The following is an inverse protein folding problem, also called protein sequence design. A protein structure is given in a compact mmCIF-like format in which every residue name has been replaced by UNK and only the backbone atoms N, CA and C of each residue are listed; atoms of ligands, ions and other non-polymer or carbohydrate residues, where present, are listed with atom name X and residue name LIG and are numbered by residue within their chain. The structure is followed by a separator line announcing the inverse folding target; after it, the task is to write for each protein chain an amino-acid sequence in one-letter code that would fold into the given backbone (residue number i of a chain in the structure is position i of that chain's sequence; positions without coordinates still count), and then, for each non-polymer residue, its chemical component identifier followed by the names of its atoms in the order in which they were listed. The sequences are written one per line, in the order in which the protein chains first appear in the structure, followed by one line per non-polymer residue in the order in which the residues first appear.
data_IF_309818523561
#
_entry.id   IF_309818523561
#
_cell.length_a   1.000
_cell.length_b   1.000
_cell.length_c   1.000
_cell.angle_alpha   90.00
_cell.angle_beta   90.00
_cell.angle_gamma   90.00
#
_symmetry.space_group_name_H-M   'P 1'
#
loop_
_entity.id
_entity.type
_entity.pdbx_description
1 polymer ?
#
# COMPACT_ATOMS: atom_id res chain seq x y z
N UNK A 1 34.92 13.48 -4.04
CA UNK A 1 33.52 12.90 -3.80
C UNK A 1 33.33 11.65 -5.33
N UNK A 2 33.42 10.46 -4.61
CA UNK A 2 33.36 9.08 -5.66
C UNK A 2 32.10 9.28 -6.35
N UNK A 3 32.00 9.01 -7.77
CA UNK A 3 30.87 9.31 -8.60
C UNK A 3 30.17 7.77 -8.88
N UNK A 4 31.02 6.86 -7.97
CA UNK A 4 30.35 5.65 -8.18
C UNK A 4 29.30 5.18 -7.32
N UNK A 5 29.14 5.97 -6.22
CA UNK A 5 28.18 5.82 -5.14
C UNK A 5 26.37 6.50 -5.75
N UNK A 6 26.41 6.79 -6.63
CA UNK A 6 25.04 7.95 -6.97
C UNK A 6 24.44 7.03 -8.13
N UNK A 7 25.20 5.90 -8.58
CA UNK A 7 24.66 5.48 -9.57
C UNK A 7 24.13 4.20 -9.57
N UNK A 8 25.06 3.37 -8.36
CA UNK A 8 24.78 2.48 -7.64
C UNK A 8 23.73 2.05 -6.81
N UNK A 9 23.11 3.37 -5.90
CA UNK A 9 22.43 3.97 -5.16
C UNK A 9 20.79 3.71 -5.87
N UNK A 10 21.02 4.60 -7.56
CA UNK A 10 19.85 4.54 -8.12
C UNK A 10 19.44 3.25 -8.61
N UNK A 11 20.18 2.28 -9.07
CA UNK A 11 20.10 0.85 -9.62
C UNK A 11 19.28 0.25 -8.35
N UNK A 12 20.08 0.13 -7.34
CA UNK A 12 19.23 -0.41 -6.28
C UNK A 12 17.73 0.49 -5.96
N UNK A 13 17.38 1.33 -6.32
CA UNK A 13 16.37 1.79 -5.77
C UNK A 13 15.35 1.59 -6.97
N UNK A 14 16.03 1.46 -8.54
CA UNK A 14 15.05 1.08 -9.42
C UNK A 14 14.53 -0.35 -9.39
N UNK A 15 15.94 -1.12 -9.11
CA UNK A 15 15.28 -2.83 -9.16
C UNK A 15 14.24 -2.95 -7.62
N UNK A 16 14.53 -2.48 -6.73
CA UNK A 16 13.85 -2.67 -5.55
C UNK A 16 12.10 -2.00 -6.14
N UNK A 17 11.71 -0.92 -6.85
CA UNK A 17 11.24 -0.39 -7.45
C UNK A 17 10.13 -1.71 -8.13
N UNK A 18 11.33 -1.83 -9.13
CA UNK A 18 10.64 -2.92 -10.35
C UNK A 18 10.37 -4.51 -9.56
N UNK A 19 10.90 -4.80 -8.47
CA UNK A 19 10.88 -5.99 -7.82
C UNK A 19 9.24 -6.12 -6.75
N UNK A 20 9.29 -4.43 -6.67
CA UNK A 20 7.55 -4.58 -6.33
C UNK A 20 6.61 -3.56 -6.89
N UNK A 21 6.89 -3.57 -8.31
CA UNK A 21 5.78 -3.23 -9.12
C UNK A 21 4.65 -4.14 -9.51
N UNK A 22 3.48 -3.34 -8.92
CA UNK A 22 2.34 -4.17 -9.43
C UNK A 22 1.72 -3.98 -10.72
N UNK A 23 1.94 -4.86 -11.80
CA UNK A 23 1.06 -4.57 -13.13
C UNK A 23 -0.07 -5.41 -13.26
N UNK A 24 -0.80 -5.86 -12.40
CA UNK A 24 -2.10 -6.57 -12.59
C UNK A 24 -2.03 -7.91 -12.51
N UNK A 25 -1.10 -8.72 -12.64
CA UNK A 25 -0.41 -10.10 -12.71
C UNK A 25 0.33 -10.96 -11.88
N UNK A 26 0.54 -9.79 -11.22
CA UNK A 26 1.63 -10.45 -10.31
C UNK A 26 0.88 -10.13 -8.53
N UNK A 27 -0.52 -10.35 -8.71
CA UNK A 27 -1.24 -9.40 -7.15
C UNK A 27 -0.79 -10.54 -6.23
N UNK A 28 -0.96 -12.00 -6.27
CA UNK A 28 -0.33 -12.38 -4.79
C UNK A 28 0.90 -12.53 -4.51
N UNK A 29 1.85 -12.26 -5.50
CA UNK A 29 3.64 -12.04 -4.80
C UNK A 29 3.85 -10.83 -5.06
N UNK A 30 3.17 -9.59 -5.04
CA UNK A 30 2.95 -8.08 -5.10
C UNK A 30 2.38 -8.07 -3.13
N UNK A 31 1.11 -8.83 -2.96
CA UNK A 31 0.20 -8.14 -1.87
C UNK A 31 0.90 -8.85 -0.49
N UNK A 32 2.02 -10.15 -1.13
CA UNK A 32 3.12 -10.36 -0.13
C UNK A 32 4.25 -10.09 0.44
N UNK A 33 4.59 -9.16 -0.80
CA UNK A 33 5.84 -8.46 -0.47
C UNK A 33 5.11 -6.91 0.41
N UNK A 34 4.25 -6.69 -0.12
CA UNK A 34 3.85 -4.98 -0.01
C UNK A 34 3.27 -5.64 1.74
N UNK A 35 2.84 -6.16 1.87
CA UNK A 35 2.06 -7.15 3.53
C UNK A 35 3.54 -7.14 4.15
N UNK A 36 4.51 -7.79 4.40
CA UNK A 36 5.98 -7.69 4.61
C UNK A 36 6.23 -6.01 5.08
N UNK A 37 6.39 -5.50 3.78
CA UNK A 37 7.01 -4.20 4.03
C UNK A 37 6.03 -3.21 5.16
N UNK A 38 4.92 -3.15 4.74
CA UNK A 38 4.01 -2.18 6.16
C UNK A 38 4.10 -2.97 7.02
N UNK A 39 4.53 -4.10 7.52
CA UNK A 39 4.73 -4.75 9.05
C UNK A 39 6.05 -4.62 9.07
N UNK A 40 6.71 -4.59 8.46
CA UNK A 40 7.98 -4.50 9.00
C UNK A 40 8.29 -2.57 9.67
N UNK A 41 7.63 -2.14 8.65
CA UNK A 41 7.08 -0.79 9.17
C UNK A 41 6.20 -0.49 10.23
N UNK A 42 5.76 -1.19 10.74
CA UNK A 42 4.46 -1.18 11.78
C UNK A 42 3.26 -0.43 11.44
N UNK A 43 2.80 -0.41 10.08
CA UNK A 43 1.92 0.10 9.41
C UNK A 43 0.79 -0.45 9.15
N UNK A 44 1.14 -1.92 9.06
CA UNK A 44 0.12 -2.72 8.13
C UNK A 44 -1.40 -2.76 8.86
N UNK A 45 -1.54 -2.39 10.24
CA UNK A 45 -2.70 -2.19 10.94
C UNK A 45 -4.01 -1.33 10.92
N UNK A 46 -2.99 -0.25 9.52
CA UNK A 46 -4.09 0.94 8.90
C UNK A 46 -4.98 0.01 7.61
N UNK A 47 -4.78 -1.14 7.27
CA UNK A 47 -5.53 -1.83 6.50
C UNK A 47 -6.74 -3.00 7.05
N UNK A 48 -6.67 -2.97 8.27
CA UNK A 48 -7.34 -3.74 8.81
C UNK A 48 -9.00 -3.25 9.30
N UNK A 49 -9.97 -3.40 8.92
CA UNK A 49 -11.35 -2.94 8.65
C UNK A 49 -11.93 -3.21 10.28
N UNK A 50 -11.50 -3.94 11.17
CA UNK A 50 -11.14 -3.78 12.64
C UNK A 50 -10.81 -2.85 13.68
N UNK A 51 -9.94 -2.06 12.91
CA UNK A 51 -9.33 -1.38 13.48
C UNK A 51 -9.90 0.21 12.98
N UNK A 52 -11.39 0.98 13.26
CA UNK A 52 -11.50 2.02 12.75
C UNK A 52 -10.70 3.34 13.08
N UNK A 53 -10.95 4.06 12.30
CA UNK A 53 -10.89 5.60 12.73
C UNK A 53 -11.18 5.94 14.15
N UNK A 54 -10.86 5.87 15.34
CA UNK A 54 -11.50 6.95 16.59
C UNK A 54 -11.53 8.34 16.28
N UNK A 55 -12.32 9.19 15.67
CA UNK A 55 -12.57 10.50 15.70
C UNK A 55 -12.58 11.09 16.67
N UNK A 56 -11.45 12.02 16.60
CA UNK A 56 -11.03 12.81 18.03
C UNK A 56 -12.44 13.14 18.56
N UNK A 57 -12.51 13.44 19.58
CA UNK A 57 -13.42 14.34 20.17
C UNK A 57 -13.15 15.02 21.38
N UNK A 58 -13.84 16.71 21.61
CA UNK A 58 -13.70 17.41 22.87
C UNK A 58 -13.61 16.73 24.31
N UNK A 59 -12.76 16.76 24.84
CA UNK A 59 -12.36 15.70 26.14
C UNK A 59 -11.62 14.69 26.08
N UNK A 60 -11.33 14.59 24.74
CA UNK A 60 -10.58 13.10 24.13
C UNK A 60 -8.76 13.38 25.16
N UNK A 61 -8.05 12.61 25.93
CA UNK A 61 -6.79 12.68 26.08
C UNK A 61 -5.45 12.70 25.67
N UNK A 62 -4.84 13.25 25.94
CA UNK A 62 -3.49 14.17 25.01
C UNK A 62 -2.70 12.84 24.33
N UNK A 63 -3.36 11.21 25.37
CA UNK A 63 -2.76 9.84 24.64
C UNK A 63 -3.53 9.72 23.71
N UNK A 64 -4.73 9.68 23.07
CA UNK A 64 -5.76 9.50 22.36
C UNK A 64 -5.45 10.24 21.08
N UNK A 65 -4.97 11.75 21.42
CA UNK A 65 -5.15 12.89 20.04
C UNK A 65 -3.51 12.47 20.09
N UNK A 66 -2.61 12.10 20.12
CA UNK A 66 -1.23 11.18 20.06
C UNK A 66 -1.30 10.15 18.99
N UNK A 67 -2.35 9.45 19.63
CA UNK A 67 -2.47 7.88 18.61
C UNK A 67 -3.17 8.64 17.49
N UNK A 68 -4.16 9.36 17.82
CA UNK A 68 -4.85 9.91 16.45
C UNK A 68 -3.77 10.35 15.37
N UNK A 69 -2.95 11.26 15.62
CA UNK A 69 -2.11 11.81 14.80
C UNK A 69 -1.08 11.17 13.99
N UNK A 70 -0.85 9.92 15.04
CA UNK A 70 0.43 8.61 14.73
C UNK A 70 -0.34 8.24 13.81
N UNK A 71 -1.76 7.81 13.51
CA UNK A 71 -2.21 6.98 12.91
C UNK A 71 -2.91 7.35 11.22
N UNK A 72 -2.93 9.05 11.29
CA UNK A 72 -2.80 9.76 9.59
C UNK A 72 -1.83 9.77 9.44
N UNK A 73 -0.57 9.79 9.92
CA UNK A 73 1.04 9.83 9.05
C UNK A 73 1.32 8.03 9.10
N UNK A 74 0.56 7.18 9.40
CA UNK A 74 0.75 5.74 9.03
C UNK A 74 -0.14 5.26 7.78
N UNK A 75 -1.46 6.27 8.06
CA UNK A 75 -2.26 5.96 6.38
C UNK A 75 -1.46 6.55 5.59
N UNK A 76 -0.96 7.77 5.99
CA UNK A 76 -0.55 8.68 4.60
C UNK A 76 0.72 7.47 3.98
N UNK A 77 1.58 7.31 5.05
CA UNK A 77 2.65 6.28 4.71
C UNK A 77 2.12 4.82 3.97
N UNK A 78 1.12 4.33 4.42
CA UNK A 78 0.92 3.62 4.27
C UNK A 78 0.52 3.80 2.50
N UNK A 79 -0.49 4.94 2.55
CA UNK A 79 -1.16 4.93 0.95
C UNK A 79 -0.03 5.17 0.14
N UNK A 80 1.25 5.83 0.19
CA UNK A 80 2.29 6.20 -0.23
C UNK A 80 3.08 5.19 -0.85
N UNK A 81 2.97 4.04 -0.06
CA UNK A 81 3.85 2.97 -0.39
C UNK A 81 3.24 2.02 -1.24
N UNK A 82 1.82 1.73 -1.48
CA UNK A 82 0.96 1.06 -1.93
C UNK A 82 1.14 1.42 -3.54
N UNK A 83 0.85 3.04 -3.55
CA UNK A 83 0.83 3.43 -4.59
C UNK A 83 2.43 3.63 -5.50
N UNK A 84 3.24 4.09 -4.92
CA UNK A 84 3.83 3.89 -5.41
C UNK A 84 4.82 2.55 -6.10
N UNK A 85 4.24 1.64 -5.59
CA UNK A 85 4.15 -0.31 -6.12
C UNK A 85 3.79 -0.34 -6.91
N UNK A 86 2.98 1.03 -7.54
CA UNK A 86 1.53 0.35 -8.39
C UNK A 86 2.21 0.36 -10.12
N UNK A 87 1.95 0.34 -10.99
CA UNK A 87 2.35 0.46 -12.55
C UNK A 87 1.39 1.54 -12.74
N UNK A 88 2.49 2.30 -13.63
CA UNK A 88 1.48 3.99 -13.93
C UNK A 88 0.05 4.02 -14.27
N UNK A 89 -0.10 2.84 -14.58
CA UNK A 89 -2.01 3.06 -15.57
C UNK A 89 -2.35 2.61 -14.36
N UNK A 90 -2.11 1.88 -13.07
CA UNK A 90 -3.10 1.53 -11.84
C UNK A 90 -2.63 2.33 -10.86
N UNK A 91 -1.82 3.17 -11.03
CA UNK A 91 -1.12 4.88 -10.12
C UNK A 91 -2.35 5.68 -10.70
N UNK A 92 -2.48 5.79 -11.69
CA UNK A 92 -3.71 6.89 -12.27
C UNK A 92 -4.86 6.37 -11.68
N UNK A 93 -5.17 5.46 -11.74
CA UNK A 93 -6.67 4.65 -11.39
C UNK A 93 -7.28 4.93 -9.93
N UNK A 94 -6.14 4.88 -9.26
CA UNK A 94 -6.28 4.42 -7.55
C UNK A 94 -5.55 5.75 -7.06
N UNK A 95 -5.06 6.70 -7.73
CA UNK A 95 -4.74 8.16 -7.10
C UNK A 95 -5.34 8.95 -6.05
N UNK A 96 -6.94 8.95 -6.72
CA UNK A 96 -7.82 9.77 -6.77
C UNK A 96 -8.63 9.39 -4.65
N UNK A 97 -8.40 8.18 -5.03
CA UNK A 97 -8.32 7.00 -3.38
C UNK A 97 -7.85 7.77 -1.95
N UNK A 98 -7.77 7.96 -1.08
CA UNK A 98 -7.06 8.61 -0.57
C UNK A 98 -7.51 7.60 1.06
N UNK A 99 -7.99 6.91 1.04
CA UNK A 99 -7.67 5.78 1.88
C UNK A 99 -7.05 4.23 1.33
N UNK A 100 -6.08 4.44 1.99
CA UNK A 100 -5.23 2.88 1.99
C UNK A 100 -5.43 1.73 1.79
N UNK A 101 -6.83 1.76 2.72
CA UNK A 101 -7.74 0.24 3.00
C UNK A 101 -8.71 0.56 1.87
N UNK A 102 -9.00 1.25 1.40
CA UNK A 102 -9.93 1.38 -0.38
C UNK A 102 -8.95 0.73 -1.06
N UNK A 103 -8.14 1.79 -1.59
CA UNK A 103 -7.02 1.30 -2.44
C UNK A 103 -6.49 -0.26 -2.50
N UNK A 104 -6.52 -1.05 -0.83
CA UNK A 104 -6.22 -2.60 -0.89
C UNK A 104 -7.49 -3.48 -1.48
N UNK A 105 -8.32 -3.08 -0.46
CA UNK A 105 -9.58 -4.01 -0.97
C UNK A 105 -9.84 -3.79 -2.37
N UNK A 106 -9.70 -2.70 -3.10
CA UNK A 106 -10.22 -2.19 -4.15
C UNK A 106 -9.37 -3.16 -5.36
N UNK A 107 -7.72 -3.39 -5.50
CA UNK A 107 -7.38 -4.16 -5.42
C UNK A 107 -7.14 -5.51 -5.56
N UNK A 108 -7.51 -5.85 -4.45
CA UNK A 108 -7.84 -7.46 -4.27
C UNK A 108 -9.54 -8.04 -4.51
N UNK A 109 -10.02 -6.60 -4.85
CA UNK A 109 -11.28 -7.58 -5.33
C UNK A 109 -11.61 -7.57 -6.65
N UNK A 110 -10.65 -6.63 -7.21
CA UNK A 110 -10.23 -6.80 -8.82
C UNK A 110 -9.50 -8.14 -9.31
N UNK A 111 -8.18 -8.56 -8.23
CA UNK A 111 -7.92 -9.60 -8.70
C UNK A 111 -8.69 -11.01 -8.51
N UNK A 112 -9.66 -10.85 -7.54
CA UNK A 112 -10.61 -11.67 -7.36
C UNK A 112 -11.40 -12.20 -8.77
N UNK A 113 -12.15 -10.63 -8.90
CA UNK A 113 -13.14 -11.15 -10.02
C UNK A 113 -12.56 -11.65 -11.26
N UNK A 114 -11.04 -10.97 -11.49
CA UNK A 114 -10.43 -11.53 -12.72
C UNK A 114 -10.35 -13.29 -12.89
N UNK A 115 -9.98 -13.78 -11.61
CA UNK A 115 -9.33 -15.02 -11.12
C UNK A 115 -10.60 -15.58 -11.52
N UNK A 116 -11.82 -15.19 -11.00
CA UNK A 116 -13.26 -16.62 -10.96
C UNK A 116 -13.75 -16.34 -12.78
N UNK A 117 -13.18 -15.32 -13.21
CA UNK A 117 -13.51 -15.05 -14.52
C UNK A 117 -13.34 -16.06 -15.61
N UNK A 118 -11.58 -16.03 -14.86
CA UNK A 118 -10.71 -17.43 -15.61
C UNK A 118 -10.99 -18.63 -15.24
N UNK A 119 -11.48 -18.80 -14.11
CA UNK A 119 -11.69 -20.28 -13.46
C UNK A 119 -12.85 -20.36 -14.41
N UNK A 120 -14.40 -19.38 -14.56
CA UNK A 120 -15.75 -19.67 -15.75
C UNK A 120 -15.34 -20.26 -16.60
N UNK A 121 -14.56 -19.57 -17.32
CA UNK A 121 -14.01 -19.65 -18.95
C UNK A 121 -13.45 -20.96 -19.47
N UNK A 122 -12.76 -21.88 -17.81
CA UNK A 122 -12.33 -22.75 -17.99
C UNK A 122 -12.80 -24.22 -17.91
N UNK A 123 -14.22 -23.79 -17.50
CA UNK A 123 -15.29 -24.56 -17.06
C UNK A 123 -16.34 -25.01 -17.67
#
# INVERSE_FOLDING_TARGET
MEPGSSSSIKIMNQEFVKLNCFDGTNYPRWKDKMMFLLTFLKIAYVLDINQPVAEPKEGNSDQVKADHVKREEDELLSHSHILNSLSDRLFYLYSSIKSPLEIWNALEHKYNNEKQAQISFLL
#
